data_IF_598197243743
#
_entry.id   IF_598197243743
#
_cell.length_a   1.000
_cell.length_b   1.000
_cell.length_c   1.000
_cell.angle_alpha   90.00
_cell.angle_beta   90.00
_cell.angle_gamma   90.00
#
_symmetry.space_group_name_H-M   'P 1'
#
loop_
_entity.id
_entity.type
_entity.pdbx_description
1 polymer ?
#
# COMPACT_ATOMS: atom_id res chain seq x y z
N UNK A 1 -18.65 13.36 5.73
CA UNK A 1 -19.01 12.04 5.33
C UNK A 1 -17.25 11.41 5.25
N UNK A 2 -16.84 11.07 6.35
CA UNK A 2 -15.50 10.46 6.06
C UNK A 2 -15.44 9.37 5.67
N UNK A 3 -14.94 9.66 4.43
CA UNK A 3 -14.58 7.91 3.89
C UNK A 3 -13.17 7.80 4.26
N UNK A 4 -13.20 6.39 5.24
CA UNK A 4 -12.65 5.87 5.97
C UNK A 4 -11.17 5.96 4.54
N UNK A 5 -10.00 6.45 4.78
CA UNK A 5 -8.96 6.37 4.11
C UNK A 5 -8.27 4.77 3.86
N UNK A 6 -8.03 3.98 2.83
CA UNK A 6 -7.33 3.17 2.71
C UNK A 6 -6.20 2.53 3.39
N UNK A 7 -5.64 3.65 3.51
CA UNK A 7 -3.92 4.35 4.32
C UNK A 7 -4.58 3.19 5.91
N UNK A 8 -5.77 3.62 6.65
CA UNK A 8 -6.01 3.48 7.59
C UNK A 8 -6.68 1.39 7.70
N UNK A 9 -7.47 1.00 6.68
CA UNK A 9 -7.43 -0.16 6.90
C UNK A 9 -6.45 -1.07 6.56
N UNK A 10 -5.34 -0.86 6.26
CA UNK A 10 -4.39 -1.86 5.51
C UNK A 10 -3.33 -1.27 6.53
N UNK A 11 -3.34 0.17 7.68
CA UNK A 11 -2.11 -0.10 8.58
C UNK A 11 -3.03 -1.53 9.97
N UNK A 12 -4.72 -0.92 9.96
CA UNK A 12 -4.85 -2.48 10.92
C UNK A 12 -4.30 -3.34 10.49
N UNK A 13 -4.87 -3.95 9.29
CA UNK A 13 -4.36 -5.20 9.26
C UNK A 13 -3.13 -5.94 9.14
N UNK A 14 -1.98 -4.62 9.22
CA UNK A 14 -1.18 -4.80 9.22
C UNK A 14 -0.44 -5.17 10.92
N UNK A 15 -1.15 -4.66 11.57
CA UNK A 15 -1.03 -4.67 12.75
C UNK A 15 -1.63 -6.42 13.29
N UNK A 16 -2.85 -6.87 13.07
CA UNK A 16 -3.50 -8.44 13.13
C UNK A 16 -2.61 -9.57 12.73
N UNK A 17 -2.18 -8.82 11.03
CA UNK A 17 -2.15 -10.18 10.50
C UNK A 17 -0.22 -10.37 10.10
N UNK A 18 0.66 -11.08 9.82
CA UNK A 18 1.58 -11.05 9.53
C UNK A 18 1.90 -11.16 7.65
N UNK A 19 0.95 -11.25 7.13
CA UNK A 19 1.22 -11.32 5.88
C UNK A 19 -0.33 -10.69 5.60
N UNK A 20 -0.57 -9.29 4.61
CA UNK A 20 -1.49 -8.60 4.04
C UNK A 20 -1.46 -8.62 2.17
N UNK A 21 -2.47 -8.96 2.13
CA UNK A 21 -3.10 -8.84 0.56
C UNK A 21 -3.46 -7.65 0.32
N UNK A 22 -3.59 -6.80 -0.22
CA UNK A 22 -4.04 -5.69 -0.86
C UNK A 22 -4.49 -5.56 -2.34
N UNK A 23 -5.81 -5.55 -2.61
CA UNK A 23 -6.12 -6.17 -4.45
C UNK A 23 -6.62 -4.69 -4.26
N UNK A 24 -6.34 -4.08 -5.89
CA UNK A 24 -6.93 -2.95 -7.26
C UNK A 24 -6.33 -1.65 -6.05
N UNK A 25 -5.82 -2.07 -5.48
CA UNK A 25 -5.22 -0.36 -4.29
C UNK A 25 -4.47 0.15 -5.53
N UNK A 26 -3.27 -0.74 -5.66
CA UNK A 26 -2.69 -0.31 -7.18
C UNK A 26 -3.44 -1.20 -8.35
N UNK A 27 -3.60 0.01 -9.52
CA UNK A 27 -4.54 -0.57 -10.15
C UNK A 27 -3.03 -1.93 -11.49
N UNK A 28 -4.40 -2.91 -11.64
CA UNK A 28 -3.85 -3.65 -12.46
C UNK A 28 -3.88 -3.41 -13.67
N UNK A 29 -3.60 -4.42 -15.01
CA UNK A 29 -3.96 -3.94 -16.32
C UNK A 29 -5.65 -3.71 -16.68
N UNK A 30 -5.99 -3.94 -15.99
CA UNK A 30 -7.56 -3.58 -15.38
C UNK A 30 -8.39 -2.33 -14.97
N UNK A 31 -7.27 -1.04 -15.16
CA UNK A 31 -7.57 -0.09 -14.63
C UNK A 31 -8.77 0.76 -15.67
N UNK A 32 -9.86 0.94 -15.00
CA UNK A 32 -11.14 1.85 -14.91
C UNK A 32 -10.93 3.25 -14.42
N UNK A 33 -11.89 4.06 -15.17
CA UNK A 33 -12.40 5.29 -14.37
C UNK A 33 -13.80 5.09 -13.85
N UNK A 34 -14.12 3.41 -13.82
CA UNK A 34 -15.17 3.09 -12.78
C UNK A 34 -14.86 3.24 -11.09
N UNK A 35 -15.30 4.24 -10.55
CA UNK A 35 -15.04 4.31 -9.07
C UNK A 35 -15.43 2.99 -8.05
N UNK A 36 -16.58 2.49 -8.52
CA UNK A 36 -16.81 1.05 -7.24
C UNK A 36 -17.29 -0.05 -8.50
N UNK A 37 -16.78 -1.38 -8.59
CA UNK A 37 -16.85 -2.42 -8.86
C UNK A 37 -18.93 -2.68 -8.99
N UNK A 38 -19.55 -2.30 -8.16
CA UNK A 38 -21.08 -2.27 -8.05
C UNK A 38 -22.23 -0.95 -8.90
N UNK A 39 -21.31 0.15 -9.14
CA UNK A 39 -21.44 1.16 -9.87
C UNK A 39 -21.29 1.43 -11.07
N UNK A 40 -22.25 2.35 -11.69
CA UNK A 40 -21.73 2.89 -13.30
C UNK A 40 -20.98 4.05 -13.42
N UNK A 41 -20.73 4.43 -12.33
CA UNK A 41 -20.56 6.15 -12.28
C UNK A 41 -19.03 6.08 -12.47
N UNK A 42 -18.36 7.00 -13.57
CA UNK A 42 -16.78 6.85 -13.76
C UNK A 42 -16.40 8.29 -13.20
N UNK A 43 -15.08 8.29 -12.51
CA UNK A 43 -14.54 9.72 -12.32
C UNK A 43 -13.27 9.22 -12.56
N UNK A 44 -12.22 9.16 -12.79
CA UNK A 44 -10.82 9.13 -12.97
C UNK A 44 -10.29 9.70 -11.78
N UNK A 45 -10.65 10.86 -11.00
CA UNK A 45 -10.74 11.12 -9.44
C UNK A 45 -10.57 9.70 -8.57
N UNK A 46 -11.15 8.47 -8.71
CA UNK A 46 -11.39 7.80 -8.07
C UNK A 46 -10.34 6.42 -8.19
N UNK A 47 -9.50 6.82 -8.61
CA UNK A 47 -8.52 6.06 -9.34
C UNK A 47 -7.13 6.94 -9.21
N UNK A 48 -6.92 7.79 -9.24
CA UNK A 48 -5.99 8.81 -9.41
C UNK A 48 -5.17 9.86 -7.79
N UNK A 49 -6.97 9.78 -7.12
CA UNK A 49 -6.71 10.87 -6.15
C UNK A 49 -7.04 12.22 -6.65
N UNK A 50 -8.26 12.72 -5.98
CA UNK A 50 -8.49 14.29 -6.20
C UNK A 50 -8.60 14.95 -4.55
N UNK A 51 -9.79 14.64 -4.24
CA UNK A 51 -9.20 14.93 -2.38
C UNK A 51 -8.37 15.12 -1.55
N UNK A 52 -8.38 13.58 -1.75
CA UNK A 52 -7.19 12.86 -1.13
C UNK A 52 -5.81 12.41 -1.23
N UNK A 53 -4.73 12.60 -0.85
CA UNK A 53 -3.46 12.36 -1.20
C UNK A 53 -3.34 10.73 -1.25
N UNK A 54 -4.43 10.33 -2.26
CA UNK A 54 -4.29 8.85 -2.50
C UNK A 54 -2.89 8.43 -3.65
N UNK A 55 -2.50 9.59 -4.53
CA UNK A 55 -1.29 9.36 -4.75
C UNK A 55 -0.10 8.72 -3.87
N UNK A 56 0.12 9.50 -2.68
CA UNK A 56 1.10 9.79 -1.86
C UNK A 56 0.98 7.65 -1.02
N UNK A 57 -0.27 7.52 -0.83
CA UNK A 57 -0.64 6.50 0.00
C UNK A 57 -0.65 4.91 -1.51
N UNK A 58 -0.56 5.98 -2.03
CA UNK A 58 -0.45 4.13 -3.57
C UNK A 58 1.30 4.28 -3.69
N UNK A 59 1.75 5.40 -3.38
CA UNK A 59 3.65 5.42 -3.30
C UNK A 59 4.12 4.66 -2.19
N UNK A 60 3.71 5.21 -1.03
CA UNK A 60 4.04 4.39 0.41
C UNK A 60 3.46 2.77 0.15
N UNK A 61 2.75 2.36 -0.68
CA UNK A 61 2.07 1.05 -0.63
C UNK A 61 3.09 0.49 -1.35
N UNK A 62 3.30 1.05 -2.68
CA UNK A 62 4.33 0.95 -3.62
C UNK A 62 5.65 0.05 -3.43
N UNK A 63 6.35 1.47 -2.33
CA UNK A 63 7.62 1.25 -1.93
C UNK A 63 7.99 -0.14 -0.72
N UNK A 64 6.53 0.11 -0.35
CA UNK A 64 6.47 -0.96 1.28
C UNK A 64 6.16 -3.06 0.79
N UNK A 65 5.88 -2.63 -0.56
CA UNK A 65 5.30 -4.26 -1.62
C UNK A 65 6.54 -5.06 -1.73
N UNK A 66 6.40 -6.29 -1.25
CA UNK A 66 6.67 -7.48 -0.91
C UNK A 66 7.21 -8.66 -2.29
N UNK A 67 5.80 -8.53 -3.22
CA UNK A 67 5.47 -8.78 -4.31
C UNK A 67 5.76 -8.10 -5.64
N UNK A 68 5.69 -9.23 -6.78
CA UNK A 68 6.26 -8.61 -7.86
C UNK A 68 5.82 -7.41 -8.89
N UNK A 69 6.07 -6.67 -9.45
CA UNK A 69 5.48 -5.85 -10.53
C UNK A 69 4.47 -6.95 -11.37
N UNK A 70 4.86 -8.41 -11.77
CA UNK A 70 3.58 -8.87 -12.55
C UNK A 70 2.67 -8.89 -11.87
N UNK A 71 2.36 -8.98 -10.73
CA UNK A 71 1.14 -9.55 -9.72
C UNK A 71 0.72 -7.93 -9.33
N UNK A 72 1.20 -6.83 -9.66
CA UNK A 72 0.23 -5.90 -9.57
C UNK A 72 -0.31 -5.81 -10.75
N UNK A 73 0.58 -5.65 -11.88
CA UNK A 73 -0.09 -5.89 -13.43
C UNK A 73 -1.10 -6.64 -13.85
N UNK A 74 -0.78 -8.25 -13.26
CA UNK A 74 -1.67 -9.11 -14.08
C UNK A 74 -3.24 -9.13 -12.64
N UNK A 75 -2.72 -9.56 -11.42
CA UNK A 75 -3.83 -9.16 -10.30
C UNK A 75 -4.22 -7.94 -9.42
N UNK A 76 -3.42 -6.91 -9.59
CA UNK A 76 -3.86 -5.63 -9.03
C UNK A 76 -3.55 -6.11 -7.22
N UNK A 77 -2.79 -7.36 -6.90
CA UNK A 77 -2.12 -7.53 -5.70
C UNK A 77 -1.08 -7.31 -5.22
N UNK A 78 -0.86 -6.04 -3.91
CA UNK A 78 0.21 -5.59 -3.85
C UNK A 78 0.28 -7.02 -2.19
N UNK A 79 1.96 -7.36 -1.40
CA UNK A 79 1.80 -8.05 -0.57
C UNK A 79 2.85 -7.40 0.69
N UNK A 80 2.06 -7.07 1.67
CA UNK A 80 2.77 -6.44 2.74
C UNK A 80 3.09 -7.10 3.57
N UNK A 81 4.39 -6.96 4.46
CA UNK A 81 4.20 -7.81 5.70
C UNK A 81 3.52 -6.92 6.79
N UNK A 82 3.46 -7.53 7.75
CA UNK A 82 3.04 -7.59 9.53
C UNK A 82 3.65 -6.47 10.14
N UNK A 83 2.94 -5.95 10.84
CA UNK A 83 4.38 -5.05 11.89
C UNK A 83 4.83 -5.84 12.81
N UNK A 84 4.16 -7.37 13.07
CA UNK A 84 5.07 -8.80 13.69
C UNK A 84 6.41 -9.28 13.00
N UNK A 85 6.34 -8.82 11.73
CA UNK A 85 7.43 -9.66 11.11
C UNK A 85 8.77 -8.96 10.79
N UNK A 86 8.48 -7.29 11.37
CA UNK A 86 9.58 -6.68 11.29
C UNK A 86 10.63 -6.68 12.55
N UNK A 87 12.00 -6.76 12.43
CA UNK A 87 13.04 -6.43 13.23
C UNK A 87 13.59 -5.36 13.22
N UNK A 88 13.69 -4.24 13.95
CA UNK A 88 14.06 -2.82 14.29
C UNK A 88 15.84 -3.12 15.15
N UNK A 89 16.30 -4.11 15.51
CA UNK A 89 17.03 -4.03 16.34
C UNK A 89 18.62 -3.22 15.68
N UNK A 90 18.66 -3.15 14.59
CA UNK A 90 19.72 -2.76 14.12
C UNK A 90 20.06 -1.40 13.74
N UNK A 91 19.83 -0.35 14.67
CA UNK A 91 20.36 1.09 14.37
C UNK A 91 20.80 1.96 15.43
N UNK A 92 21.39 1.04 16.51
CA UNK A 92 22.01 1.58 17.46
C UNK A 92 23.66 1.69 17.32
N UNK A 93 24.17 0.94 16.65
CA UNK A 93 25.85 0.82 16.52
C UNK A 93 26.30 0.90 14.72
N UNK A 94 26.57 2.54 14.43
CA UNK A 94 27.26 2.62 13.52
C UNK A 94 28.03 4.46 13.62
N UNK A 95 28.15 4.73 14.77
CA UNK A 95 28.91 6.11 15.09
C UNK A 95 29.78 5.94 15.94
N UNK A 96 30.19 4.59 17.09
CA UNK A 96 31.17 4.69 17.76
C UNK A 96 32.22 3.65 17.76
N UNK A 97 33.01 3.00 16.95
CA UNK A 97 34.00 3.05 17.37
C UNK A 97 35.14 2.56 15.62
N UNK A 98 35.83 3.88 15.52
CA UNK A 98 37.61 3.83 14.91
C UNK A 98 38.18 5.13 15.08
N UNK A 99 38.72 5.50 16.27
CA UNK A 99 39.66 6.75 16.40
C UNK A 99 40.94 5.75 17.33
N UNK A 100 41.52 4.70 16.51
CA UNK A 100 42.98 4.76 16.83
C UNK A 100 43.40 6.17 16.42
#
# INVERSE_FOLDING_TARGET
NHKLSISVGTVIMMSLCEVVHVYEFLPSRRKTELCHYYQRFSDAACTLGAYHPLLYEKNLVKRMNKGSDRDIYTHGRVTLPGFTTFNCTNSSTSSTLSKT
#
